data_IF_846113176709
#
_entry.id   IF_846113176709
#
_cell.length_a   1.000
_cell.length_b   1.000
_cell.length_c   1.000
_cell.angle_alpha   90.00
_cell.angle_beta   90.00
_cell.angle_gamma   90.00
#
_symmetry.space_group_name_H-M   'P 1'
#
loop_
_entity.id
_entity.type
_entity.pdbx_description
1 polymer ?
#
# COMPACT_ATOMS: atom_id res chain seq x y z
N UNK A 1 44.53 10.69 5.16
CA UNK A 1 43.48 11.90 4.82
C UNK A 1 42.23 10.63 4.78
N UNK A 2 41.57 10.15 6.08
CA UNK A 2 40.71 9.70 5.68
C UNK A 2 38.94 10.80 5.86
N UNK A 3 39.27 11.31 4.59
CA UNK A 3 38.04 11.92 4.39
C UNK A 3 36.58 10.91 4.73
N UNK A 4 36.07 11.15 5.49
CA UNK A 4 34.93 10.62 6.27
C UNK A 4 33.60 10.71 5.15
N UNK A 5 33.32 10.53 4.25
CA UNK A 5 32.24 10.96 2.82
C UNK A 5 31.26 10.62 4.12
N UNK A 6 30.30 11.39 4.59
CA UNK A 6 29.02 11.48 4.94
C UNK A 6 28.03 10.56 4.06
N UNK A 7 28.46 9.23 3.62
CA UNK A 7 27.49 7.98 2.88
C UNK A 7 26.72 8.28 3.70
N UNK A 8 25.96 8.76 3.03
CA UNK A 8 24.06 8.91 2.90
C UNK A 8 23.60 7.67 3.15
N UNK A 9 23.44 7.25 4.65
CA UNK A 9 22.93 5.98 4.95
C UNK A 9 21.83 6.03 4.76
N UNK A 10 21.42 5.73 3.49
CA UNK A 10 20.20 5.38 3.13
C UNK A 10 18.93 4.12 3.29
N UNK A 11 19.85 3.65 4.96
CA UNK A 11 19.19 2.81 6.12
C UNK A 11 17.96 3.34 6.15
N UNK A 12 17.92 4.93 6.42
CA UNK A 12 16.47 5.08 6.35
C UNK A 12 15.27 5.36 5.14
N UNK A 13 15.56 4.43 4.47
CA UNK A 13 14.45 4.22 3.55
C UNK A 13 13.13 3.84 3.71
N UNK A 14 13.06 2.86 4.74
CA UNK A 14 12.24 2.72 5.61
C UNK A 14 11.88 3.11 6.82
N UNK A 15 12.81 4.18 7.85
CA UNK A 15 12.83 4.54 8.98
C UNK A 15 12.63 6.39 8.40
N UNK A 16 11.75 6.89 7.75
CA UNK A 16 11.53 8.11 7.77
C UNK A 16 12.14 9.43 8.71
N UNK A 17 13.47 9.57 7.84
CA UNK A 17 14.66 10.57 8.42
C UNK A 17 13.11 11.90 7.92
N UNK A 18 12.64 12.38 8.98
CA UNK A 18 12.26 14.11 8.92
C UNK A 18 13.58 14.65 9.47
N UNK A 19 14.50 14.82 7.93
CA UNK A 19 14.71 16.29 8.06
C UNK A 19 13.64 17.66 8.59
N UNK A 20 13.69 17.94 9.45
CA UNK A 20 13.15 19.53 9.70
C UNK A 20 13.81 20.68 8.79
N UNK A 21 13.05 20.34 7.41
CA UNK A 21 13.94 21.79 6.54
C UNK A 21 13.14 22.63 7.39
N UNK A 22 12.94 24.07 7.66
CA UNK A 22 12.67 25.01 7.22
C UNK A 22 13.30 25.82 6.38
N UNK A 23 12.54 25.38 5.17
CA UNK A 23 13.01 26.34 3.35
C UNK A 23 11.36 26.44 2.91
N UNK A 24 11.16 27.79 3.59
CA UNK A 24 10.27 28.84 2.96
C UNK A 24 10.36 28.90 1.26
N UNK A 25 10.18 27.80 0.50
CA UNK A 25 10.07 27.97 -1.10
C UNK A 25 8.78 28.08 -1.61
N UNK A 26 8.83 29.21 -1.76
CA UNK A 26 7.44 29.85 -2.91
C UNK A 26 7.77 29.07 -4.03
N UNK A 27 7.07 28.72 -4.06
CA UNK A 27 6.54 27.79 -5.78
C UNK A 27 5.46 27.71 -6.60
N UNK A 28 5.81 29.31 -7.45
CA UNK A 28 4.78 29.82 -8.37
C UNK A 28 4.20 28.74 -9.44
N UNK A 29 3.10 28.32 -9.40
CA UNK A 29 2.48 27.36 -10.04
C UNK A 29 2.18 28.18 -11.14
N UNK A 30 2.63 27.45 -12.04
CA UNK A 30 1.88 28.08 -13.76
C UNK A 30 0.97 27.08 -14.35
N UNK A 31 0.12 27.40 -14.47
CA UNK A 31 -1.82 26.54 -14.53
C UNK A 31 -1.21 26.47 -16.42
N UNK A 32 -0.88 25.07 -16.19
CA UNK A 32 -1.09 23.99 -18.13
C UNK A 32 -2.16 24.17 -18.54
N UNK A 33 -3.06 24.14 -18.69
CA UNK A 33 -4.39 23.26 -18.92
C UNK A 33 -4.24 22.12 -19.73
N UNK A 34 -4.45 21.51 -19.27
CA UNK A 34 -4.09 19.74 -20.21
C UNK A 34 -5.98 19.35 -20.50
N UNK A 35 -5.65 19.84 -22.13
CA UNK A 35 -7.07 19.03 -22.41
C UNK A 35 -7.05 17.47 -22.80
N UNK A 36 -7.59 16.70 -21.90
CA UNK A 36 -7.28 15.05 -22.87
C UNK A 36 -8.37 14.04 -23.13
N UNK A 37 -8.82 14.42 -24.59
CA UNK A 37 -9.98 13.72 -25.23
C UNK A 37 -9.82 12.28 -24.92
N UNK A 38 -10.09 11.48 -24.25
CA UNK A 38 -10.84 10.40 -24.47
C UNK A 38 -11.64 9.70 -25.25
N UNK A 39 -11.47 9.14 -26.12
CA UNK A 39 -12.20 8.39 -26.99
C UNK A 39 -12.57 6.80 -26.23
N UNK A 40 -13.99 6.66 -25.88
CA UNK A 40 -14.47 5.25 -25.80
C UNK A 40 -14.75 4.32 -26.98
N UNK A 41 -14.29 3.47 -27.42
CA UNK A 41 -14.97 2.26 -28.50
C UNK A 41 -15.57 1.19 -27.75
N UNK A 42 -16.99 1.51 -27.13
CA UNK A 42 -17.71 0.33 -27.21
C UNK A 42 -18.06 -0.54 -27.90
N UNK A 43 -17.13 -1.90 -27.76
CA UNK A 43 -17.59 -3.12 -28.74
C UNK A 43 -18.97 -3.69 -28.19
N UNK A 44 -19.75 -4.01 -29.10
CA UNK A 44 -21.19 -5.02 -29.16
C UNK A 44 -20.68 -5.94 -28.86
N UNK A 45 -20.74 -6.90 -27.98
CA UNK A 45 -20.96 -8.48 -27.85
C UNK A 45 -21.68 -9.44 -26.18
N UNK A 46 -22.77 -9.81 -26.91
CA UNK A 46 -23.53 -10.34 -25.95
C UNK A 46 -22.72 -11.87 -25.78
N UNK A 47 -23.06 -12.51 -24.41
CA UNK A 47 -23.15 -14.15 -24.24
C UNK A 47 -23.85 -14.20 -22.90
N UNK A 48 -25.27 -14.40 -23.24
CA UNK A 48 -25.93 -15.46 -22.53
C UNK A 48 -25.63 -16.27 -21.84
N UNK A 49 -25.66 -16.53 -20.23
CA UNK A 49 -25.69 -18.45 -19.76
C UNK A 49 -26.08 -17.98 -18.69
N UNK A 50 -26.90 -19.53 -19.51
CA UNK A 50 -28.25 -20.77 -18.55
C UNK A 50 -27.54 -21.30 -17.69
N UNK A 51 -28.52 -20.81 -16.47
CA UNK A 51 -27.86 -22.16 -15.60
C UNK A 51 -29.13 -22.83 -15.13
N UNK A 52 -29.25 -24.32 -14.96
CA UNK A 52 -29.65 -25.68 -14.86
C UNK A 52 -30.97 -25.59 -13.96
N UNK A 53 -31.96 -26.21 -14.44
CA UNK A 53 -33.34 -26.61 -14.06
C UNK A 53 -33.58 -26.46 -12.74
N UNK A 54 -34.09 -25.71 -11.91
CA UNK A 54 -34.32 -26.45 -10.41
C UNK A 54 -35.59 -27.04 -10.77
N UNK A 55 -36.44 -28.12 -10.48
CA UNK A 55 -37.27 -29.15 -9.85
C UNK A 55 -37.96 -28.83 -8.94
N UNK A 56 -39.12 -27.99 -9.15
CA UNK A 56 -40.23 -28.05 -8.48
C UNK A 56 -41.47 -28.91 -8.28
N UNK A 57 -41.21 -29.74 -7.00
CA UNK A 57 -42.23 -30.66 -7.10
C UNK A 57 -43.48 -29.82 -5.72
N UNK A 58 -44.88 -29.52 -6.31
CA UNK A 58 -45.66 -29.17 -6.67
C UNK A 58 -46.59 -29.79 -5.68
N UNK A 59 -47.07 -29.89 -4.42
CA UNK A 59 -48.39 -30.63 -3.75
C UNK A 59 -49.45 -30.37 -3.07
N UNK A 60 -50.57 -29.97 -3.88
CA UNK A 60 -51.77 -29.11 -3.30
C UNK A 60 -53.39 -29.92 -3.05
N UNK A 61 -53.85 -30.12 -2.25
CA UNK A 61 -54.26 -29.28 -1.50
C UNK A 61 -54.93 -30.01 0.11
N UNK A 62 -55.27 -29.62 0.82
CA UNK A 62 -55.89 -29.96 2.07
C UNK A 62 -55.81 -28.96 3.66
N UNK A 63 -56.26 -28.11 3.96
CA UNK A 63 -56.98 -27.53 5.10
C UNK A 63 -56.75 -25.65 5.51
N UNK A 64 -57.45 -24.81 5.36
CA UNK A 64 -57.58 -23.87 5.36
C UNK A 64 -56.20 -23.06 6.38
N UNK A 65 -55.51 -22.76 5.95
CA UNK A 65 -54.43 -22.24 7.20
C UNK A 65 -54.53 -20.77 7.53
N UNK A 66 -54.08 -20.47 8.37
CA UNK A 66 -54.36 -18.82 9.42
C UNK A 66 -52.96 -18.05 8.38
N UNK A 67 -53.38 -17.48 7.71
CA UNK A 67 -52.06 -16.27 7.01
C UNK A 67 -51.10 -15.69 7.94
N UNK A 68 -50.22 -16.45 8.35
CA UNK A 68 -49.14 -15.71 9.39
C UNK A 68 -47.99 -15.32 7.94
N UNK A 69 -48.11 -13.25 7.74
CA UNK A 69 -47.20 -13.07 7.16
C UNK A 69 -46.33 -13.50 7.39
N UNK A 70 -44.90 -14.10 6.40
CA UNK A 70 -43.87 -14.52 6.73
C UNK A 70 -43.09 -13.78 6.92
N UNK A 71 -42.85 -12.87 7.93
CA UNK A 71 -41.58 -11.99 7.93
C UNK A 71 -40.29 -12.13 7.58
N UNK A 72 -40.23 -11.70 6.70
CA UNK A 72 -38.54 -12.07 5.66
C UNK A 72 -37.76 -10.70 6.37
N UNK A 73 -37.15 -11.78 7.89
CA UNK A 73 -36.03 -11.55 8.21
C UNK A 73 -35.38 -11.14 7.34
N UNK A 74 -34.54 -9.88 6.70
CA UNK A 74 -33.71 -9.64 5.83
C UNK A 74 -32.53 -9.62 6.62
N UNK A 75 -31.65 -10.51 6.89
CA UNK A 75 -30.65 -10.72 7.90
C UNK A 75 -29.80 -9.99 7.05
N UNK A 76 -29.50 -8.82 7.44
CA UNK A 76 -28.33 -7.68 7.05
C UNK A 76 -27.20 -8.15 7.31
N UNK A 77 -26.56 -8.82 6.57
CA UNK A 77 -25.01 -9.07 6.74
C UNK A 77 -24.46 -8.08 7.63
N UNK A 78 -24.25 -7.94 8.64
CA UNK A 78 -23.15 -6.76 9.16
C UNK A 78 -22.17 -6.37 8.41
N UNK A 79 -22.59 -4.82 7.85
CA UNK A 79 -21.29 -4.44 6.94
C UNK A 79 -20.31 -4.25 8.22
N UNK A 80 -19.12 -4.43 7.77
CA UNK A 80 -18.04 -3.84 8.32
C UNK A 80 -18.00 -2.65 8.88
N UNK A 81 -17.82 -2.01 10.08
CA UNK A 81 -17.94 -0.51 10.50
C UNK A 81 -16.50 -0.01 9.84
N UNK A 82 -16.31 1.17 10.34
CA UNK A 82 -15.39 1.71 10.17
C UNK A 82 -14.11 1.21 11.00
N UNK A 83 -14.38 1.21 12.80
CA UNK A 83 -13.46 1.02 14.20
C UNK A 83 -12.68 -0.74 13.53
N UNK A 84 -13.89 -1.51 13.33
CA UNK A 84 -13.51 -2.94 12.54
C UNK A 84 -12.04 -3.12 11.64
N UNK A 85 -12.74 -2.21 10.64
CA UNK A 85 -11.16 -2.12 9.92
C UNK A 85 -10.79 -1.74 10.02
N UNK A 86 -10.29 -0.14 10.81
CA UNK A 86 -9.19 -0.13 10.96
C UNK A 86 -8.47 -0.85 12.40
N UNK A 87 -9.24 -1.00 12.89
CA UNK A 87 -8.81 -2.18 13.94
C UNK A 87 -7.63 -3.62 13.25
N UNK A 88 -8.69 -4.47 12.01
CA UNK A 88 -8.01 -5.19 11.55
C UNK A 88 -6.90 -4.71 10.70
N UNK A 89 -6.87 -3.41 9.58
CA UNK A 89 -5.62 -3.22 9.20
C UNK A 89 -4.35 -2.60 10.06
N UNK A 90 -4.57 -2.42 10.91
CA UNK A 90 -3.49 -1.61 12.23
C UNK A 90 -2.97 -3.14 13.03
N UNK A 91 -3.48 -4.28 13.43
CA UNK A 91 -3.19 -5.31 13.06
C UNK A 91 -1.99 -6.05 12.69
N UNK A 92 -2.82 -5.76 11.26
CA UNK A 92 -1.72 -6.60 10.31
C UNK A 92 -0.39 -5.43 9.99
N UNK A 93 -0.92 -4.13 9.95
CA UNK A 93 0.57 -2.76 10.01
C UNK A 93 1.20 -3.03 11.19
N UNK A 94 0.60 -3.70 12.33
CA UNK A 94 2.20 -3.66 13.17
C UNK A 94 2.98 -5.29 12.36
N UNK A 95 2.71 -6.22 12.02
CA UNK A 95 3.01 -7.15 11.54
C UNK A 95 4.25 -6.91 10.72
N UNK A 96 3.87 -5.63 9.56
CA UNK A 96 4.65 -5.68 8.68
C UNK A 96 5.79 -4.91 9.40
N UNK A 97 5.69 -3.79 10.01
CA UNK A 97 6.74 -2.84 10.54
C UNK A 97 7.20 -3.50 11.53
N UNK A 98 6.83 -4.60 12.47
CA UNK A 98 8.16 -5.58 12.57
C UNK A 98 9.08 -6.14 11.84
N UNK A 99 8.04 -6.74 10.59
CA UNK A 99 9.19 -7.37 9.77
C UNK A 99 9.96 -6.37 8.50
N UNK A 100 9.79 -5.19 8.54
CA UNK A 100 10.29 -4.29 8.00
C UNK A 100 11.41 -3.70 8.76
N UNK A 101 11.60 -3.78 10.58
CA UNK A 101 12.88 -3.59 11.33
C UNK A 101 13.51 -4.43 10.98
N UNK A 102 13.25 -5.54 10.77
CA UNK A 102 14.06 -7.03 10.63
C UNK A 102 14.73 -6.60 9.23
N UNK A 103 14.38 -6.26 8.40
CA UNK A 103 15.13 -6.02 7.08
C UNK A 103 15.60 -4.99 6.88
N UNK A 104 15.67 -4.00 7.73
CA UNK A 104 16.38 -2.83 8.09
C UNK A 104 17.39 -3.13 9.22
N UNK A 105 17.21 -3.83 9.76
CA UNK A 105 18.63 -4.61 10.40
C UNK A 105 19.53 -5.31 9.71
N UNK A 106 18.60 -6.26 8.87
CA UNK A 106 19.41 -7.18 8.12
C UNK A 106 20.03 -6.45 6.78
N UNK A 107 19.62 -5.04 6.02
CA UNK A 107 20.42 -4.10 5.39
C UNK A 107 21.48 -3.44 6.02
N UNK A 108 21.33 -2.60 6.99
CA UNK A 108 21.99 -2.23 7.96
C UNK A 108 23.38 -3.13 8.15
N UNK A 109 23.38 -4.11 8.31
CA UNK A 109 24.12 -5.10 8.50
C UNK A 109 25.30 -5.67 7.38
N UNK A 110 24.38 -5.60 6.35
CA UNK A 110 24.75 -5.80 4.69
C UNK A 110 26.08 -4.79 4.13
N UNK A 111 25.26 -3.88 4.73
CA UNK A 111 26.25 -2.09 4.62
C UNK A 111 27.54 -2.31 5.52
N UNK A 112 27.72 -2.86 6.33
CA UNK A 112 28.92 -2.86 7.53
C UNK A 112 30.61 -3.26 6.85
N UNK A 113 30.41 -3.77 5.89
CA UNK A 113 31.55 -4.32 5.24
C UNK A 113 31.98 -3.37 3.89
N UNK A 114 31.04 -2.32 3.38
CA UNK A 114 30.65 -1.59 1.97
C UNK A 114 31.87 -0.35 1.74
N UNK A 115 32.91 -0.84 1.71
CA UNK A 115 33.75 0.52 1.37
C UNK A 115 33.71 1.53 0.19
N UNK A 116 32.67 1.24 -0.80
CA UNK A 116 32.21 2.33 -1.82
C UNK A 116 31.18 2.34 -1.65
N UNK A 117 30.28 2.98 -2.62
CA UNK A 117 28.85 3.17 -3.08
C UNK A 117 28.38 1.61 -4.17
N UNK A 118 29.40 1.27 -4.92
CA UNK A 118 28.89 0.03 -5.40
C UNK A 118 29.13 -1.03 -4.77
N UNK A 119 29.72 -1.34 -3.53
CA UNK A 119 29.60 -2.30 -2.62
C UNK A 119 28.46 -2.25 -2.06
N UNK A 120 28.14 -1.38 -1.63
CA UNK A 120 26.99 -0.87 -1.04
C UNK A 120 25.54 -1.15 -1.21
N UNK A 121 25.59 -0.46 -2.83
CA UNK A 121 24.40 -1.19 -3.20
C UNK A 121 24.51 -2.76 -3.75
N UNK A 122 25.66 -3.28 -4.27
CA UNK A 122 25.81 -4.70 -4.60
C UNK A 122 25.24 -5.43 -2.85
N UNK A 123 25.96 -4.84 -1.64
CA UNK A 123 25.30 -5.37 -0.69
C UNK A 123 23.74 -5.26 -0.15
N UNK A 124 23.07 -4.16 -0.67
CA UNK A 124 21.96 -3.93 -0.15
C UNK A 124 20.53 -4.74 -0.75
N UNK A 125 21.16 -4.82 -2.66
CA UNK A 125 20.21 -5.34 -3.20
C UNK A 125 19.48 -6.73 -3.34
N UNK A 126 19.95 -7.51 -2.12
CA UNK A 126 19.53 -9.15 -2.11
C UNK A 126 18.02 -8.52 -0.94
N UNK A 127 18.57 -7.64 0.00
CA UNK A 127 17.58 -7.22 0.76
C UNK A 127 16.56 -6.21 0.21
N UNK A 128 16.92 -5.43 -0.36
CA UNK A 128 15.85 -4.93 -1.39
C UNK A 128 14.56 -5.48 -2.06
N UNK A 129 15.35 -6.77 -2.44
CA UNK A 129 14.18 -7.73 -3.26
C UNK A 129 13.59 -8.30 -2.19
N UNK A 130 14.05 -9.02 -1.04
CA UNK A 130 13.42 -9.58 0.09
C UNK A 130 12.02 -8.71 0.69
N UNK A 131 12.65 -7.90 0.38
CA UNK A 131 11.57 -6.38 0.67
C UNK A 131 10.61 -5.99 -0.14
N UNK A 132 10.90 -6.02 -1.28
CA UNK A 132 9.88 -6.16 -2.30
C UNK A 132 9.11 -7.23 -1.95
N UNK A 133 9.36 -8.17 -1.90
CA UNK A 133 8.45 -9.47 -1.80
C UNK A 133 7.65 -9.06 -0.38
N UNK A 134 8.17 -9.02 0.56
CA UNK A 134 7.73 -8.47 1.69
C UNK A 134 6.03 -7.36 1.51
N UNK A 135 6.71 -6.39 0.90
CA UNK A 135 5.48 -5.36 0.89
C UNK A 135 4.53 -5.72 0.01
N UNK A 136 4.64 -6.59 -1.22
CA UNK A 136 3.50 -6.66 -2.24
C UNK A 136 2.83 -7.73 -1.40
N UNK A 137 3.25 -8.57 -0.73
CA UNK A 137 2.27 -9.76 0.19
C UNK A 137 1.32 -9.45 1.10
N UNK A 138 2.09 -8.04 1.73
CA UNK A 138 1.38 -6.97 2.51
C UNK A 138 0.59 -6.21 2.09
N UNK A 139 0.48 -5.75 0.69
CA UNK A 139 -0.44 -4.72 0.13
C UNK A 139 -1.61 -5.74 -0.29
N UNK A 140 -1.45 -6.79 -0.63
CA UNK A 140 -2.17 -7.99 -1.00
C UNK A 140 -2.91 -8.14 -0.07
N UNK A 141 -2.32 -8.15 0.99
CA UNK A 141 -2.99 -8.81 2.42
C UNK A 141 -3.97 -8.05 2.66
N UNK A 142 -3.09 -6.58 3.06
CA UNK A 142 -4.21 -5.58 3.57
C UNK A 142 -5.40 -4.80 2.25
N UNK A 143 -5.06 -5.07 1.08
CA UNK A 143 -6.42 -5.22 -0.13
C UNK A 143 -7.29 -5.76 -0.17
N UNK A 144 -7.50 -7.34 0.44
CA UNK A 144 -8.28 -8.18 0.62
C UNK A 144 -9.32 -8.32 2.19
N UNK A 145 -8.79 -7.42 2.66
CA UNK A 145 -9.37 -7.03 3.94
C UNK A 145 -11.32 -5.94 3.59
N UNK A 146 -12.20 -6.97 4.03
CA UNK A 146 -13.33 -5.93 3.36
C UNK A 146 -13.49 -4.54 3.97
N UNK A 147 -14.03 -3.44 3.16
CA UNK A 147 -13.66 -1.60 3.39
C UNK A 147 -14.91 -1.77 3.73
N UNK A 148 -15.82 -0.83 5.07
CA UNK A 148 -16.64 -0.33 4.96
C UNK A 148 -16.90 0.50 3.67
N UNK A 149 -18.43 0.94 3.58
CA UNK A 149 -19.15 1.77 1.92
C UNK A 149 -18.12 3.03 2.14
N UNK A 150 -18.95 3.43 2.77
CA UNK A 150 -18.93 4.92 3.83
C UNK A 150 -17.25 5.45 3.22
N UNK A 151 -16.34 4.42 3.77
CA UNK A 151 -14.65 4.58 3.06
C UNK A 151 -14.40 4.38 1.93
N UNK A 152 -14.92 4.13 0.82
CA UNK A 152 -13.94 3.47 0.00
C UNK A 152 -13.41 4.67 -0.70
N UNK A 153 -13.84 5.85 -1.23
CA UNK A 153 -13.61 6.88 -1.30
C UNK A 153 -11.94 7.48 -0.90
N UNK A 154 -12.01 7.74 0.38
CA UNK A 154 -10.90 8.13 0.79
C UNK A 154 -9.63 6.67 1.04
N UNK A 155 -10.05 5.65 1.44
CA UNK A 155 -9.16 4.46 1.32
C UNK A 155 -8.47 4.42 -0.35
N UNK A 156 -9.50 4.68 -1.52
CA UNK A 156 -9.03 4.56 -2.65
C UNK A 156 -7.62 5.37 -2.99
N UNK A 157 -7.60 6.71 -2.46
CA UNK A 157 -6.75 7.47 -2.19
C UNK A 157 -5.25 7.11 -2.10
N UNK A 158 -5.67 6.34 -0.21
CA UNK A 158 -4.29 5.56 0.30
C UNK A 158 -3.65 4.67 -0.59
N UNK A 159 -4.40 3.59 -0.86
CA UNK A 159 -4.32 2.52 -1.91
C UNK A 159 -3.49 2.79 -2.85
N UNK A 160 -3.65 4.10 -3.59
CA UNK A 160 -2.93 4.46 -5.02
C UNK A 160 -1.88 4.82 -4.56
N UNK A 161 -1.19 5.47 -3.32
CA UNK A 161 -0.14 6.20 -2.75
C UNK A 161 0.76 4.52 -2.35
N UNK A 162 0.32 3.68 -2.13
CA UNK A 162 0.71 2.53 -1.45
C UNK A 162 1.37 1.44 -2.86
N UNK A 163 0.26 1.39 -4.12
CA UNK A 163 1.07 1.09 -5.27
C UNK A 163 2.07 1.86 -5.89
N UNK A 164 2.04 3.54 -5.88
CA UNK A 164 3.47 3.84 -6.05
C UNK A 164 4.10 3.30 -5.38
N UNK A 165 4.37 3.59 -4.04
CA UNK A 165 5.66 3.05 -3.73
C UNK A 165 6.08 1.98 -3.63
N UNK A 166 5.07 0.65 -3.69
CA UNK A 166 5.57 -0.49 -4.21
C UNK A 166 6.16 -0.25 -5.81
N UNK A 167 6.29 0.53 -6.62
CA UNK A 167 6.73 0.60 -7.61
C UNK A 167 8.08 1.33 -7.81
N UNK A 168 8.09 1.94 -6.98
CA UNK A 168 9.52 2.99 -6.68
C UNK A 168 10.27 2.21 -5.95
N UNK A 169 9.75 1.08 -5.05
CA UNK A 169 10.65 0.04 -4.33
C UNK A 169 11.29 -1.14 -5.45
N UNK A 170 10.50 -0.97 -6.55
CA UNK A 170 10.80 -2.04 -7.48
C UNK A 170 11.91 -1.23 -8.15
N UNK A 171 11.81 0.08 -8.73
CA UNK A 171 12.98 1.20 -9.00
C UNK A 171 14.07 0.77 -8.38
N UNK A 172 14.04 0.96 -7.05
CA UNK A 172 15.20 0.80 -6.06
C UNK A 172 15.54 -0.21 -6.27
N UNK A 173 15.19 -1.22 -6.13
CA UNK A 173 16.06 -3.31 -6.29
C UNK A 173 16.57 -2.75 -7.91
N UNK A 174 15.72 -2.61 -8.48
CA UNK A 174 16.35 -2.74 -9.66
C UNK A 174 17.95 -1.84 -9.93
N UNK A 175 17.69 -0.36 -9.52
CA UNK A 175 18.86 0.11 -9.50
C UNK A 175 20.19 -0.09 -8.56
N UNK A 176 19.59 -1.16 -7.60
CA UNK A 176 20.75 -1.25 -6.61
C UNK A 176 21.42 -2.53 -7.48
N UNK A 177 20.51 -3.90 -8.38
CA UNK A 177 21.14 -4.72 -8.98
C UNK A 177 21.92 -3.91 -9.85
N UNK A 178 21.31 -3.26 -10.77
CA UNK A 178 22.56 -2.59 -11.69
C UNK A 178 23.72 -1.76 -11.17
N UNK A 179 23.48 -1.36 -10.02
CA UNK A 179 25.15 -0.71 -9.26
C UNK A 179 24.85 1.10 -9.43
N UNK A 180 23.58 1.34 -10.28
CA UNK A 180 23.84 2.55 -10.12
C UNK A 180 22.80 3.44 -9.41
N UNK A 181 24.11 4.15 -9.31
CA UNK A 181 23.99 4.76 -7.72
C UNK A 181 23.11 6.18 -7.90
N UNK A 182 23.19 6.60 -9.24
CA UNK A 182 22.45 8.60 -9.73
C UNK A 182 21.00 7.62 -9.58
N UNK A 183 20.76 6.40 -10.03
CA UNK A 183 19.06 6.24 -10.62
C UNK A 183 18.79 5.54 -8.96
N UNK A 184 19.21 4.92 -8.12
CA UNK A 184 19.16 4.51 -6.83
C UNK A 184 19.04 6.14 -5.52
N UNK A 185 19.45 7.08 -6.23
CA UNK A 185 19.27 7.97 -5.11
C UNK A 185 18.10 9.12 -5.60
N UNK A 186 17.86 9.26 -7.19
CA UNK A 186 16.64 9.68 -7.39
C UNK A 186 15.88 9.06 -7.06
N UNK A 187 15.33 7.70 -7.08
CA UNK A 187 14.29 7.18 -6.62
C UNK A 187 14.35 6.82 -5.68
N UNK A 188 14.75 7.55 -4.57
CA UNK A 188 15.19 7.61 -3.11
C UNK A 188 14.34 8.67 -3.08
N UNK A 189 15.02 9.67 -3.47
CA UNK A 189 14.34 10.75 -2.89
C UNK A 189 12.73 11.16 -3.31
N UNK A 190 12.45 10.21 -4.43
CA UNK A 190 10.71 10.40 -5.30
C UNK A 190 10.30 9.65 -3.99
N UNK A 191 10.48 8.41 -3.09
CA UNK A 191 10.09 7.39 -2.74
C UNK A 191 9.72 8.07 -1.10
N UNK A 192 10.35 9.24 -0.76
CA UNK A 192 10.27 9.95 0.45
C UNK A 192 9.07 10.90 0.46
N UNK A 193 8.62 11.44 -0.29
CA UNK A 193 7.46 12.15 -0.24
C UNK A 193 6.15 11.09 -0.73
N UNK A 194 6.43 10.12 -1.49
CA UNK A 194 5.44 9.45 -1.34
C UNK A 194 5.26 8.48 0.18
N UNK A 195 6.46 8.42 0.87
CA UNK A 195 6.18 7.82 2.58
C UNK A 195 5.21 8.98 3.19
N UNK A 196 5.07 9.91 3.38
CA UNK A 196 4.99 11.27 3.91
C UNK A 196 3.07 11.24 3.51
N UNK A 197 2.88 11.38 2.36
CA UNK A 197 1.61 11.47 1.88
C UNK A 197 0.93 10.13 2.14
N UNK A 198 1.54 9.12 2.04
CA UNK A 198 0.38 8.05 2.12
C UNK A 198 0.54 7.69 3.93
N UNK A 199 1.65 8.20 4.73
CA UNK A 199 1.41 7.89 6.09
C UNK A 199 0.42 9.45 6.58
N UNK A 200 0.45 10.05 5.86
CA UNK A 200 -0.51 11.56 6.41
C UNK A 200 -2.28 10.94 6.25
N UNK A 201 -2.23 10.47 4.85
CA UNK A 201 -3.55 9.96 4.84
C UNK A 201 -4.01 8.25 5.48
N UNK A 202 -2.83 7.92 5.94
CA UNK A 202 -3.31 6.51 7.18
C UNK A 202 -3.53 7.28 8.34
N UNK A 203 -2.67 8.52 8.83
CA UNK A 203 -2.91 8.74 10.27
C UNK A 203 -4.69 9.99 9.92
N UNK A 204 -4.93 10.52 9.02
CA UNK A 204 -6.33 11.00 8.76
C UNK A 204 -7.23 9.89 8.61
N UNK A 205 -7.07 8.97 8.01
CA UNK A 205 -7.97 7.94 7.87
C UNK A 205 -8.33 7.09 9.37
N UNK A 206 -7.37 7.41 10.58
CA UNK A 206 -7.41 6.85 11.85
C UNK A 206 -6.45 5.70 11.84
N UNK A 207 -5.85 5.11 10.91
CA UNK A 207 -4.69 4.12 11.21
C UNK A 207 -3.65 4.36 12.32
N UNK A 208 -3.54 3.68 13.28
CA UNK A 208 -2.31 4.11 14.20
C UNK A 208 -1.43 3.53 13.82
N UNK A 209 -0.98 2.17 13.46
CA UNK A 209 -0.10 1.16 12.98
C UNK A 209 0.69 1.67 12.21
N UNK A 210 -0.65 2.24 11.15
CA UNK A 210 0.53 2.28 9.32
C UNK A 210 0.78 3.98 9.62
N UNK A 211 0.24 4.38 10.46
CA UNK A 211 0.16 6.11 10.22
C UNK A 211 1.52 6.03 11.45
N UNK A 212 1.94 5.35 12.37
CA UNK A 212 3.10 5.18 13.00
C UNK A 212 4.28 5.23 12.34
N UNK A 213 4.87 6.10 11.68
CA UNK A 213 6.05 5.75 10.91
C UNK A 213 7.32 6.00 12.59
N UNK A 214 6.92 5.76 13.70
CA UNK A 214 8.15 5.47 14.65
C UNK A 214 8.62 4.14 14.17
N UNK A 215 9.29 4.29 12.85
CA UNK A 215 10.76 3.39 12.63
C UNK A 215 11.48 4.08 13.40
N UNK A 216 12.12 3.40 15.13
CA UNK A 216 13.35 4.31 15.85
C UNK A 216 13.95 4.35 15.18
N UNK A 217 14.53 5.49 14.89
CA UNK A 217 16.05 5.43 14.21
C UNK A 217 17.25 4.64 15.22
N UNK A 218 17.18 3.96 15.20
CA UNK A 218 18.52 3.13 16.03
C UNK A 218 20.18 3.21 15.29
#
# INVERSE_FOLDING_TARGET
MRRTAAVILAAGLLAGCGSDDEGSGSSTTSAGTVTTTSSVTVAPGTTTTTAPDTTVTQTTPTAAPTVSTPTVTTTTTARVTHAQYVTQVDGLCRTINAQTKRLNAKANAALRGAKTEAEQLAAVAPVLKEGLGAQSLALDTIKAVERPAADKAALASYFALLDQQKQQLTALAAAAEAGSITKYKSVTAKSAGLRQRARAKAIAFGFKECGSGKGDAA
#
